data_IF_207268061893
#
_entry.id   IF_207268061893
#
_cell.length_a   1.000
_cell.length_b   1.000
_cell.length_c   1.000
_cell.angle_alpha   90.00
_cell.angle_beta   90.00
_cell.angle_gamma   90.00
#
_symmetry.space_group_name_H-M   'P 1'
#
loop_
_entity.id
_entity.type
_entity.pdbx_description
1 polymer ?
#
# COMPACT_ATOMS: atom_id res chain seq x y z
N UNK A 1 -2.87 8.35 -3.30
CA UNK A 1 -2.16 9.12 -1.82
C UNK A 1 -3.19 9.54 -1.04
N UNK A 2 -3.51 11.44 -1.35
CA UNK A 2 -4.40 11.74 -0.78
C UNK A 2 -4.92 13.17 -1.90
N UNK A 3 -5.91 13.67 -1.65
CA UNK A 3 -6.42 14.61 -2.08
C UNK A 3 -7.10 15.83 -1.03
N UNK A 4 -6.69 16.61 -1.06
CA UNK A 4 -6.26 18.12 0.19
C UNK A 4 -7.19 19.05 -0.88
N UNK A 5 -8.12 19.85 -0.12
CA UNK A 5 -8.93 21.33 -0.62
C UNK A 5 -7.70 22.15 -0.04
N UNK A 6 -7.15 23.12 -1.34
CA UNK A 6 -6.04 24.22 -1.82
C UNK A 6 -7.23 25.21 -1.02
N UNK A 7 -6.84 25.98 -0.58
CA UNK A 7 -6.92 27.30 0.31
C UNK A 7 -5.67 27.97 1.41
N UNK A 8 -6.05 29.26 1.42
CA UNK A 8 -5.35 30.12 2.32
C UNK A 8 -6.24 29.45 3.72
N UNK A 9 -7.08 29.17 3.94
CA UNK A 9 -8.47 28.73 5.09
C UNK A 9 -7.75 27.07 5.59
N UNK A 10 -6.83 26.65 4.83
CA UNK A 10 -6.12 25.05 4.62
C UNK A 10 -4.70 25.41 5.14
N UNK A 11 -4.43 26.29 4.81
CA UNK A 11 -2.73 26.37 4.87
C UNK A 11 -1.77 25.42 3.40
N UNK A 12 -2.74 25.52 2.84
CA UNK A 12 -2.58 24.85 1.57
C UNK A 12 -2.30 25.77 0.34
N UNK A 13 -1.46 25.95 0.00
CA UNK A 13 -1.28 27.07 -1.23
C UNK A 13 -0.84 26.50 -1.92
N UNK A 14 0.67 26.08 -2.10
CA UNK A 14 1.89 25.60 -2.50
C UNK A 14 1.86 24.01 -2.30
N UNK A 15 2.51 23.59 -3.74
CA UNK A 15 2.65 21.60 -3.79
C UNK A 15 3.92 21.17 -2.69
N UNK A 16 4.30 22.48 -2.01
CA UNK A 16 5.12 21.66 -0.90
C UNK A 16 5.03 21.74 0.07
N UNK A 17 3.55 22.56 0.51
CA UNK A 17 2.99 22.46 1.70
C UNK A 17 2.09 21.22 1.91
N UNK A 18 1.72 20.57 0.38
CA UNK A 18 0.88 19.03 0.22
C UNK A 18 1.92 18.01 0.83
N UNK A 19 3.01 17.88 0.68
CA UNK A 19 4.44 17.15 1.19
C UNK A 19 4.23 17.37 2.40
N UNK A 20 4.17 18.62 3.11
CA UNK A 20 4.68 18.82 4.28
C UNK A 20 3.39 17.89 5.11
N UNK A 21 2.19 18.36 4.36
CA UNK A 21 0.85 18.01 5.06
C UNK A 21 0.75 16.39 5.10
N UNK A 22 1.29 15.44 3.93
CA UNK A 22 1.53 14.57 3.80
C UNK A 22 1.97 13.45 4.99
N UNK A 23 3.38 14.23 5.35
CA UNK A 23 4.23 13.56 6.34
C UNK A 23 3.52 13.85 7.95
N UNK A 24 2.73 14.91 7.98
CA UNK A 24 1.77 14.98 9.51
C UNK A 24 0.81 14.06 9.59
N UNK A 25 0.30 13.47 8.81
CA UNK A 25 -1.00 12.77 8.35
C UNK A 25 -0.70 11.01 8.43
N UNK A 26 0.94 11.12 8.40
CA UNK A 26 1.46 9.95 8.14
C UNK A 26 1.46 9.56 9.85
N UNK A 27 2.17 10.34 10.73
CA UNK A 27 1.72 10.02 12.06
C UNK A 27 0.77 9.79 12.49
N UNK A 28 -0.62 10.08 12.34
CA UNK A 28 -2.06 9.91 12.25
C UNK A 28 -2.54 8.61 11.28
N UNK A 29 -1.78 7.79 10.81
CA UNK A 29 -2.28 6.55 10.04
C UNK A 29 -3.64 7.06 9.37
N UNK A 30 -3.65 7.71 8.67
CA UNK A 30 -4.95 8.70 8.24
C UNK A 30 -4.61 9.00 6.43
N UNK A 31 -3.49 8.16 6.10
CA UNK A 31 -2.84 8.13 4.92
C UNK A 31 -2.96 6.42 4.32
N UNK A 32 -3.61 6.53 3.28
CA UNK A 32 -3.75 4.95 2.77
C UNK A 32 -3.53 5.21 1.45
N UNK A 33 -2.42 4.46 0.85
CA UNK A 33 -2.41 4.25 -0.85
C UNK A 33 -3.18 2.82 -1.37
N UNK A 34 -4.04 3.52 -2.55
CA UNK A 34 -4.26 2.29 -3.13
C UNK A 34 -3.52 2.19 -4.26
N UNK A 35 -3.82 1.46 -5.90
CA UNK A 35 -3.09 1.37 -6.71
C UNK A 35 -3.89 1.85 -7.35
N UNK A 36 -3.74 2.41 -8.41
CA UNK A 36 -4.72 3.61 -9.27
C UNK A 36 -3.64 3.55 -10.87
N UNK A 37 -4.55 3.61 -11.91
CA UNK A 37 -3.97 4.04 -13.24
C UNK A 37 -4.32 5.69 -13.83
N UNK A 38 -3.26 6.33 -13.50
CA UNK A 38 -3.22 7.62 -14.22
C UNK A 38 -3.47 7.47 -15.54
N UNK A 39 -4.28 8.26 -16.33
CA UNK A 39 -4.20 8.48 -18.02
C UNK A 39 -4.45 9.51 -18.31
N UNK A 40 -3.65 9.97 -18.68
CA UNK A 40 -3.80 11.08 -19.81
C UNK A 40 -4.10 11.18 -21.42
N UNK A 41 -5.16 12.04 -21.59
CA UNK A 41 -6.25 11.97 -22.68
C UNK A 41 -5.98 13.26 -22.85
N UNK A 42 -6.30 14.39 -24.46
CA UNK A 42 -5.72 15.34 -24.81
C UNK A 42 -7.07 16.40 -24.05
N UNK A 43 -8.09 15.96 -23.52
CA UNK A 43 -9.32 16.65 -22.69
C UNK A 43 -9.39 16.65 -21.50
N UNK A 44 -9.18 15.49 -21.36
CA UNK A 44 -9.15 14.78 -19.44
C UNK A 44 -7.83 13.75 -19.10
N UNK A 45 -7.58 14.42 -17.79
CA UNK A 45 -6.79 13.42 -16.74
C UNK A 45 -8.25 12.37 -15.86
N UNK A 46 -8.21 11.04 -16.07
CA UNK A 46 -8.52 10.18 -15.53
C UNK A 46 -7.71 9.34 -14.49
N UNK A 47 -8.30 8.93 -13.41
CA UNK A 47 -7.83 7.52 -12.70
C UNK A 47 -8.96 7.00 -12.29
N UNK A 48 -8.02 6.05 -12.91
CA UNK A 48 -8.68 4.23 -12.98
C UNK A 48 -8.39 3.42 -12.37
N UNK A 49 -9.26 2.59 -11.52
CA UNK A 49 -8.62 1.20 -10.13
C UNK A 49 -8.10 0.26 -11.24
N UNK A 50 -7.57 -0.67 -10.33
CA UNK A 50 -7.06 -2.24 -11.10
C UNK A 50 -7.99 -2.67 -12.17
N UNK A 51 -9.18 -2.28 -11.54
CA UNK A 51 -10.18 -3.02 -12.16
C UNK A 51 -10.53 -2.24 -13.99
N UNK A 52 -10.16 -0.88 -14.04
CA UNK A 52 -10.65 0.17 -14.92
C UNK A 52 -11.73 0.60 -14.63
N UNK A 53 -12.09 0.93 -13.55
CA UNK A 53 -13.61 1.51 -13.28
C UNK A 53 -13.05 2.77 -13.10
N UNK A 54 -13.63 4.00 -13.61
CA UNK A 54 -13.19 5.42 -13.12
C UNK A 54 -13.28 5.91 -11.93
N UNK A 55 -12.50 6.18 -11.09
CA UNK A 55 -12.25 6.72 -9.75
C UNK A 55 -12.79 7.94 -10.19
N UNK A 56 -11.79 8.97 -10.44
CA UNK A 56 -12.35 10.37 -11.16
C UNK A 56 -11.50 11.02 -12.44
N UNK A 57 -12.05 11.91 -12.76
CA UNK A 57 -11.77 12.31 -14.10
C UNK A 57 -12.37 13.94 -14.25
N UNK A 58 -10.79 14.46 -14.24
CA UNK A 58 -10.98 16.34 -14.82
C UNK A 58 -10.51 16.41 -16.25
N UNK A 59 -11.19 17.63 -16.41
CA UNK A 59 -10.66 18.53 -17.36
C UNK A 59 -9.27 18.57 -17.37
N UNK A 60 -8.70 18.55 -18.28
CA UNK A 60 -6.99 19.34 -18.80
C UNK A 60 -6.72 20.39 -18.05
N UNK A 61 -7.90 21.14 -19.25
CA UNK A 61 -7.88 22.93 -18.72
C UNK A 61 -7.89 23.13 -17.11
N UNK A 62 -8.39 22.14 -16.56
CA UNK A 62 -8.89 22.70 -14.83
C UNK A 62 -7.14 22.31 -13.89
N UNK A 63 -6.44 21.29 -14.63
CA UNK A 63 -4.89 20.71 -14.14
C UNK A 63 -3.96 21.67 -14.02
N UNK A 64 -3.04 22.14 -12.91
CA UNK A 64 -2.25 22.95 -12.83
C UNK A 64 -1.35 23.03 -11.88
N UNK A 65 -0.08 23.25 -11.77
CA UNK A 65 0.97 23.20 -11.00
C UNK A 65 1.46 21.53 -11.16
N UNK A 66 1.50 20.99 -11.84
CA UNK A 66 2.13 19.68 -11.55
C UNK A 66 3.84 19.86 -11.75
N UNK A 67 3.51 19.32 -10.24
CA UNK A 67 5.06 18.90 -9.70
C UNK A 67 5.40 17.59 -9.25
N UNK A 68 6.68 17.57 -9.19
CA UNK A 68 6.96 16.08 -8.88
C UNK A 68 8.21 16.60 -7.08
N UNK A 69 7.89 15.53 -6.65
CA UNK A 69 8.72 15.50 -5.14
C UNK A 69 9.81 14.10 -5.56
N UNK A 70 10.85 14.57 -5.65
CA UNK A 70 11.94 13.80 -5.62
C UNK A 70 12.47 13.98 -4.32
N UNK A 71 12.74 12.94 -3.12
CA UNK A 71 13.53 12.93 -2.40
C UNK A 71 15.28 12.59 -2.75
N UNK A 72 16.24 12.98 -2.18
CA UNK A 72 17.59 12.18 -2.37
C UNK A 72 17.77 11.51 -1.09
N UNK A 73 16.95 11.95 0.33
CA UNK A 73 17.16 11.05 1.21
C UNK A 73 16.80 10.16 0.90
N UNK A 74 17.14 8.31 1.51
CA UNK A 74 16.93 7.17 1.42
C UNK A 74 15.63 6.99 2.31
N UNK A 75 15.57 7.55 3.26
CA UNK A 75 14.80 7.55 4.64
C UNK A 75 13.31 8.06 4.24
N UNK A 76 13.24 9.06 3.28
CA UNK A 76 12.05 9.90 2.99
C UNK A 76 11.20 8.52 1.92
N UNK A 77 9.97 8.07 3.28
CA UNK A 77 8.88 6.93 2.73
C UNK A 77 8.36 7.76 1.00
N UNK A 78 7.88 9.14 1.16
CA UNK A 78 7.67 9.87 0.17
C UNK A 78 8.31 10.60 -0.69
N UNK A 79 8.73 9.23 -1.09
CA UNK A 79 9.77 9.96 -2.30
C UNK A 79 8.89 9.45 -3.59
N UNK A 80 9.25 10.00 -5.20
CA UNK A 80 8.77 9.47 -6.07
C UNK A 80 7.14 10.39 -5.97
N UNK A 81 7.01 11.30 -6.12
CA UNK A 81 5.28 11.41 -5.98
C UNK A 81 5.02 12.80 -6.66
N UNK A 82 4.36 12.42 -7.82
CA UNK A 82 3.10 13.20 -8.27
C UNK A 82 2.48 14.02 -7.59
N UNK A 83 2.20 15.13 -7.71
CA UNK A 83 1.55 16.30 -7.13
C UNK A 83 0.29 16.88 -8.65
N UNK A 84 -0.50 17.47 -8.21
CA UNK A 84 -1.49 18.57 -9.23
C UNK A 84 -2.39 18.95 -8.72
N UNK A 85 -2.62 20.36 -9.03
CA UNK A 85 -3.63 21.35 -8.94
C UNK A 85 -4.86 21.11 -9.73
N UNK A 86 -5.98 20.68 -9.33
CA UNK A 86 -7.36 20.89 -9.87
C UNK A 86 -8.09 21.93 -9.65
N UNK A 87 -8.50 23.22 -10.27
CA UNK A 87 -8.98 24.28 -10.20
C UNK A 87 -10.81 24.31 -10.13
N UNK A 88 -11.45 24.99 -9.34
CA UNK A 88 -12.40 24.96 -9.17
C UNK A 88 -13.54 25.13 -11.00
N UNK A 89 -14.01 24.40 -11.58
CA UNK A 89 -15.18 24.22 -13.01
C UNK A 89 -15.84 25.29 -12.77
N UNK A 90 -15.53 26.82 -13.19
CA UNK A 90 -16.57 28.01 -12.60
C UNK A 90 -17.20 27.78 -13.40
N UNK A 91 -17.33 26.87 -14.62
CA UNK A 91 -18.18 26.87 -16.01
C UNK A 91 -19.51 26.35 -15.81
N UNK A 92 -19.77 25.14 -14.65
CA UNK A 92 -20.83 24.32 -14.16
C UNK A 92 -21.32 24.38 -13.67
N UNK A 93 -21.25 26.07 -12.95
CA UNK A 93 -22.60 26.55 -12.02
C UNK A 93 -21.32 27.05 -10.72
N UNK A 94 -21.37 28.18 -9.98
CA UNK A 94 -21.08 28.21 -8.90
C UNK A 94 -21.06 27.27 -7.68
N UNK A 95 -19.75 27.20 -7.32
CA UNK A 95 -19.70 26.02 -5.89
C UNK A 95 -19.84 24.41 -5.99
N UNK A 96 -19.74 23.86 -7.46
CA UNK A 96 -19.86 22.24 -7.38
C UNK A 96 -18.41 21.65 -6.60
N UNK A 97 -16.86 22.01 -6.69
CA UNK A 97 -15.59 21.74 -6.44
C UNK A 97 -14.93 22.76 -5.82
N UNK A 98 -14.60 22.83 -4.74
CA UNK A 98 -13.48 23.46 -4.10
C UNK A 98 -11.89 23.27 -5.18
N UNK A 99 -11.25 24.28 -5.14
CA UNK A 99 -9.71 23.67 -5.54
C UNK A 99 -9.11 22.80 -5.21
N UNK A 100 -8.56 21.40 -5.93
CA UNK A 100 -7.93 20.89 -5.06
C UNK A 100 -6.96 19.99 -5.07
N UNK A 101 -5.17 19.64 -4.59
CA UNK A 101 -4.56 19.22 -4.55
C UNK A 101 -4.58 17.64 -4.74
N UNK A 102 -4.43 16.65 -6.14
CA UNK A 102 -3.91 15.45 -5.79
C UNK A 102 -3.09 14.71 -5.72
N UNK A 103 -2.57 13.91 -5.09
CA UNK A 103 -1.00 13.27 -4.62
C UNK A 103 -1.04 11.93 -5.13
N UNK A 104 0.13 11.51 -5.49
CA UNK A 104 -0.05 10.21 -5.80
C UNK A 104 1.40 9.36 -5.80
N UNK A 105 1.84 9.03 -5.53
CA UNK A 105 2.96 7.75 -5.75
C UNK A 105 3.06 7.47 -6.99
N UNK A 106 4.83 7.68 -7.61
CA UNK A 106 4.86 6.78 -9.35
C UNK A 106 5.33 5.27 -8.41
N UNK A 107 5.08 3.81 -8.71
CA UNK A 107 5.58 3.22 -8.63
C UNK A 107 6.61 2.39 -9.53
N UNK A 108 5.97 2.94 -11.06
CA UNK A 108 6.99 2.42 -11.98
C UNK A 108 7.12 3.04 -13.49
N UNK A 109 7.54 4.17 -12.78
CA UNK A 109 7.65 5.34 -13.19
C UNK A 109 8.19 6.85 -12.70
N UNK A 110 9.24 7.37 -13.52
CA UNK A 110 9.30 9.05 -12.58
C UNK A 110 8.56 9.66 -12.54
N UNK A 111 8.11 10.38 -11.15
CA UNK A 111 7.13 11.51 -11.12
C UNK A 111 7.48 12.60 -12.18
N UNK A 112 8.86 13.01 -12.34
CA UNK A 112 9.48 13.97 -12.94
C UNK A 112 8.95 13.72 -14.63
N UNK A 113 8.95 12.39 -14.96
CA UNK A 113 8.62 11.95 -16.73
C UNK A 113 7.28 12.29 -16.57
N UNK A 114 6.17 11.91 -15.49
CA UNK A 114 4.87 12.01 -15.87
C UNK A 114 4.62 13.83 -15.60
N UNK A 115 4.97 14.32 -14.64
CA UNK A 115 5.21 15.72 -15.03
C UNK A 115 5.30 16.63 -16.38
N UNK A 116 6.40 16.23 -16.90
CA UNK A 116 6.85 16.37 -18.02
C UNK A 116 5.34 16.14 -19.21
N UNK A 117 5.28 14.64 -18.84
CA UNK A 117 3.67 14.49 -19.91
C UNK A 117 2.84 15.55 -19.53
N UNK A 118 2.43 15.52 -18.63
CA UNK A 118 1.36 16.68 -18.38
C UNK A 118 1.45 17.90 -18.85
N UNK A 119 2.81 18.35 -18.67
CA UNK A 119 2.95 19.57 -19.39
C UNK A 119 2.90 19.30 -20.90
N UNK A 120 3.01 18.17 -21.25
CA UNK A 120 3.11 18.48 -22.85
C UNK A 120 1.66 18.63 -23.02
N UNK A 121 1.12 17.72 -22.58
CA UNK A 121 -0.62 17.49 -22.50
C UNK A 121 -1.23 18.88 -22.64
N UNK A 122 -0.93 19.70 -21.57
CA UNK A 122 -1.27 21.54 -21.38
C UNK A 122 -1.09 22.09 -22.27
N UNK A 123 0.16 21.89 -22.60
CA UNK A 123 0.72 23.14 -24.21
C UNK A 123 0.09 22.23 -25.40
N UNK A 124 -0.36 21.31 -25.35
CA UNK A 124 -1.11 20.62 -26.56
C UNK A 124 -0.19 20.23 -27.74
N UNK A 125 1.12 19.47 -27.20
CA UNK A 125 2.08 18.79 -27.67
C UNK A 125 2.20 16.87 -27.10
N UNK A 126 1.12 16.62 -27.07
CA UNK A 126 0.75 15.71 -26.10
C UNK A 126 1.19 14.39 -27.09
N UNK A 127 1.34 14.46 -28.88
CA UNK A 127 1.59 13.63 -29.84
C UNK A 127 3.11 13.50 -29.33
N UNK A 128 3.73 13.83 -28.80
CA UNK A 128 5.37 13.83 -28.77
C UNK A 128 5.25 13.03 -27.37
N UNK A 129 4.79 12.60 -26.98
CA UNK A 129 4.38 11.82 -25.52
C UNK A 129 4.70 10.24 -25.47
N UNK A 130 5.62 9.56 -25.28
CA UNK A 130 5.53 8.18 -25.10
C UNK A 130 4.26 7.58 -24.88
N UNK A 131 3.02 6.85 -25.17
CA UNK A 131 2.68 5.81 -24.83
C UNK A 131 2.77 4.94 -24.16
N UNK A 132 1.95 4.15 -22.58
CA UNK A 132 2.52 3.35 -22.32
C UNK A 132 3.51 2.49 -21.60
N UNK A 133 4.12 3.68 -20.53
CA UNK A 133 5.23 4.10 -19.68
C UNK A 133 4.43 3.20 -18.40
N UNK A 134 3.88 1.81 -19.04
CA UNK A 134 4.25 0.85 -17.60
C UNK A 134 5.19 0.45 -16.65
N UNK A 135 6.50 0.82 -17.21
CA UNK A 135 7.48 0.35 -17.19
C UNK A 135 8.79 0.59 -18.04
N UNK A 136 9.32 2.01 -16.64
CA UNK A 136 10.51 2.60 -17.06
C UNK A 136 11.07 1.70 -16.31
N UNK A 137 12.14 1.14 -16.30
CA UNK A 137 12.93 0.07 -15.62
C UNK A 137 13.94 1.01 -14.28
N UNK A 138 12.85 2.13 -13.49
CA UNK A 138 13.00 2.94 -12.26
C UNK A 138 13.14 1.78 -11.34
N UNK A 139 13.83 1.12 -11.00
CA UNK A 139 14.45 0.57 -9.87
C UNK A 139 14.66 1.59 -8.99
N UNK A 140 13.77 2.11 -7.88
CA UNK A 140 13.75 2.82 -7.32
C UNK A 140 14.63 1.54 -5.87
N UNK A 141 15.86 2.62 -5.46
CA UNK A 141 17.22 1.55 -4.87
C UNK A 141 17.08 1.48 -3.50
N UNK A 142 16.50 -0.42 -3.95
CA UNK A 142 16.98 -1.26 -3.34
C UNK A 142 18.76 -1.62 -2.99
N UNK A 143 19.58 -1.24 -1.70
CA UNK A 143 21.18 -1.52 -1.17
C UNK A 143 21.05 -0.17 -0.30
N UNK A 144 21.76 -1.11 0.69
CA UNK A 144 21.34 -1.36 2.17
C UNK A 144 22.05 0.20 2.94
N UNK A 145 21.40 0.36 4.23
CA UNK A 145 22.69 0.74 5.07
C UNK A 145 22.59 0.15 6.69
N UNK A 146 22.41 -0.91 7.24
CA UNK A 146 22.46 -1.61 8.36
C UNK A 146 24.24 -1.34 8.31
N UNK A 147 25.26 -0.73 8.68
CA UNK A 147 26.44 -0.67 9.20
C UNK A 147 26.72 -1.93 10.46
N UNK A 148 27.18 -3.20 10.47
CA UNK A 148 27.31 -3.70 11.40
C UNK A 148 28.91 -3.89 11.05
N UNK A 149 29.28 -2.71 12.75
CA UNK A 149 30.80 -2.35 12.76
C UNK A 149 31.89 -3.98 13.14
N UNK A 150 32.59 -3.83 12.21
CA UNK A 150 33.81 -5.04 12.48
C UNK A 150 34.89 -4.67 12.30
N UNK A 151 36.34 -5.14 13.07
CA UNK A 151 37.06 -4.01 13.00
C UNK A 151 38.57 -4.66 11.87
N UNK A 152 38.91 -2.96 10.98
CA UNK A 152 39.91 -3.30 9.81
C UNK A 152 41.08 -3.69 10.10
N UNK A 153 41.19 -4.83 9.93
CA UNK A 153 43.01 -5.02 9.91
C UNK A 153 43.31 -6.61 9.47
N UNK A 154 44.06 -6.47 8.18
CA UNK A 154 45.28 -7.61 8.27
C UNK A 154 45.09 -8.40 7.14
N UNK A 155 45.82 -8.47 5.85
CA UNK A 155 46.35 -9.36 5.27
C UNK A 155 45.76 -10.86 5.29
N UNK A 156 45.94 -11.14 3.84
CA UNK A 156 46.16 -12.84 3.16
C UNK A 156 45.88 -14.07 3.21
N UNK A 157 44.85 -14.23 2.06
CA UNK A 157 44.82 -15.65 1.85
C UNK A 157 43.84 -16.42 1.79
N UNK A 158 43.00 -16.96 0.89
CA UNK A 158 42.61 -18.64 0.89
C UNK A 158 41.14 -18.33 1.58
N UNK A 159 39.97 -18.16 0.50
CA UNK A 159 38.60 -19.30 0.91
C UNK A 159 37.72 -18.58 -0.11
N UNK A 160 37.53 -18.75 -1.57
CA UNK A 160 36.39 -18.52 -2.25
C UNK A 160 35.18 -19.04 -2.38
N UNK A 161 34.86 -19.98 -0.61
CA UNK A 161 33.49 -20.76 -0.94
C UNK A 161 32.74 -19.83 0.11
N UNK A 162 33.28 -18.83 1.32
CA UNK A 162 32.40 -18.68 2.17
C UNK A 162 31.93 -17.16 1.74
N UNK A 163 31.87 -16.59 0.51
CA UNK A 163 31.01 -15.43 -0.05
C UNK A 163 29.65 -15.80 -0.17
N UNK A 164 29.60 -16.75 -1.12
CA UNK A 164 28.27 -17.37 -1.22
C UNK A 164 27.47 -17.47 -0.39
N UNK A 165 27.37 -18.35 1.21
CA UNK A 165 26.53 -18.47 2.02
C UNK A 165 26.11 -16.87 2.72
N UNK A 166 27.17 -15.86 3.09
CA UNK A 166 26.18 -14.28 3.27
C UNK A 166 25.44 -13.99 2.58
N UNK A 167 26.05 -13.94 1.17
CA UNK A 167 24.93 -13.25 0.33
C UNK A 167 24.04 -13.57 0.09
N UNK A 168 23.59 -15.13 0.13
CA UNK A 168 22.59 -16.22 0.37
C UNK A 168 21.69 -15.63 1.35
N UNK A 169 22.40 -15.30 2.76
CA UNK A 169 21.75 -15.41 3.87
C UNK A 169 21.03 -13.57 3.94
N UNK A 170 22.22 -12.82 3.69
CA UNK A 170 21.48 -11.15 3.86
C UNK A 170 19.98 -11.07 2.41
N UNK A 171 20.29 -11.92 1.58
CA UNK A 171 19.31 -12.38 0.98
C UNK A 171 17.93 -12.41 1.35
N UNK A 172 18.13 -13.61 1.99
CA UNK A 172 16.82 -14.25 2.77
C UNK A 172 16.30 -13.52 3.65
N UNK A 173 17.20 -13.00 4.49
CA UNK A 173 16.76 -11.62 5.34
C UNK A 173 16.16 -10.71 4.64
N UNK A 174 16.59 -9.99 3.95
CA UNK A 174 15.93 -8.92 2.78
C UNK A 174 14.70 -9.18 2.22
N UNK A 175 14.69 -10.56 1.85
CA UNK A 175 13.32 -10.87 1.79
C UNK A 175 12.26 -11.28 2.54
N UNK A 176 13.04 -11.55 4.05
CA UNK A 176 11.81 -11.36 5.38
C UNK A 176 11.42 -10.22 5.82
N UNK A 177 11.98 -9.24 5.92
CA UNK A 177 12.03 -7.98 5.89
C UNK A 177 10.93 -7.31 5.14
N UNK A 178 11.11 -7.31 3.66
CA UNK A 178 9.86 -7.23 3.01
C UNK A 178 8.64 -7.95 2.72
N UNK A 179 8.74 -8.95 3.19
CA UNK A 179 7.22 -10.04 4.02
C UNK A 179 6.90 -8.90 4.76
N UNK A 180 7.56 -8.79 5.80
CA UNK A 180 6.80 -8.03 7.02
C UNK A 180 6.09 -6.61 7.19
N UNK A 181 6.53 -5.83 5.91
CA UNK A 181 6.33 -4.64 5.48
C UNK A 181 5.36 -4.72 5.04
N UNK A 182 4.87 -5.59 4.15
CA UNK A 182 4.00 -5.86 3.32
C UNK A 182 2.54 -6.56 3.70
N UNK A 183 3.37 -7.24 4.95
CA UNK A 183 2.23 -7.98 6.19
C UNK A 183 1.36 -6.53 6.92
N UNK A 184 2.13 -5.64 7.13
CA UNK A 184 1.70 -4.05 7.92
C UNK A 184 1.12 -3.78 7.20
N UNK A 185 1.12 -3.48 5.93
CA UNK A 185 0.41 -2.62 5.19
C UNK A 185 -0.78 -3.22 4.53
N UNK A 186 -1.06 -4.23 4.59
CA UNK A 186 -2.22 -4.52 4.15
C UNK A 186 -3.10 -5.44 5.29
N UNK A 187 -2.39 -5.78 6.80
CA UNK A 187 -3.49 -5.42 7.92
C UNK A 187 -3.68 -3.74 8.37
N UNK A 188 -2.89 -2.38 8.30
CA UNK A 188 -3.15 -1.41 7.89
C UNK A 188 -4.37 -1.35 6.97
N UNK A 189 -4.59 -1.56 6.13
CA UNK A 189 -5.36 -1.65 4.85
C UNK A 189 -6.64 -2.28 5.44
N UNK A 190 -6.91 -3.18 6.32
CA UNK A 190 -7.69 -4.14 6.16
C UNK A 190 -8.32 -3.17 7.50
N UNK A 191 -7.76 -2.70 8.36
CA UNK A 191 -7.74 -2.31 9.70
C UNK A 191 -8.88 -0.71 9.38
N UNK A 192 -8.10 0.27 8.16
CA UNK A 192 -8.70 0.75 7.87
C UNK A 192 -9.74 1.07 7.26
N UNK A 193 -9.90 0.03 6.50
CA UNK A 193 -11.46 -0.71 5.55
C UNK A 193 -12.11 -0.76 6.83
N UNK A 194 -11.85 -1.83 7.62
CA UNK A 194 -12.81 -2.02 8.66
C UNK A 194 -13.52 -0.24 9.62
N UNK A 195 -12.71 0.31 9.95
CA UNK A 195 -12.84 2.29 10.09
C UNK A 195 -14.20 2.50 9.14
N UNK A 196 -13.46 2.42 8.36
CA UNK A 196 -14.33 3.45 7.18
C UNK A 196 -15.18 2.76 7.00
N UNK A 197 -15.78 1.42 7.02
CA UNK A 197 -17.29 0.56 7.00
C UNK A 197 -17.99 1.18 7.92
N UNK A 198 -17.65 0.67 9.17
CA UNK A 198 -18.52 1.43 10.95
C UNK A 198 -18.82 2.82 10.06
N UNK A 199 -18.02 3.81 9.65
CA UNK A 199 -18.63 5.17 9.67
C UNK A 199 -19.38 4.83 8.86
N UNK A 200 -19.80 4.55 7.33
CA UNK A 200 -20.16 4.84 6.47
C UNK A 200 -21.96 3.86 7.02
N UNK A 201 -21.57 3.18 7.99
CA UNK A 201 -22.86 2.36 8.41
C UNK A 201 -23.40 3.62 9.33
N UNK A 202 -22.52 4.32 10.40
CA UNK A 202 -23.14 5.16 11.36
C UNK A 202 -23.57 6.35 10.58
N UNK A 203 -22.85 7.13 9.16
CA UNK A 203 -23.68 7.55 8.87
C UNK A 203 -24.81 7.76 8.23
N UNK A 204 -25.43 6.18 7.60
CA UNK A 204 -26.30 6.31 6.74
C UNK A 204 -27.68 5.83 7.94
N UNK A 205 -26.97 5.38 8.94
CA UNK A 205 -28.06 5.34 10.21
C UNK A 205 -28.86 6.42 10.57
N UNK A 206 -28.06 7.67 10.84
CA UNK A 206 -28.18 8.95 10.93
C UNK A 206 -28.99 10.10 9.78
N UNK A 207 -29.06 9.14 8.42
CA UNK A 207 -29.61 9.94 7.38
C UNK A 207 -30.62 8.89 7.60
N UNK A 208 -31.18 7.62 7.93
CA UNK A 208 -32.28 7.30 8.10
C UNK A 208 -33.48 8.17 9.35
N UNK A 209 -32.55 8.65 10.35
CA UNK A 209 -33.07 8.95 11.28
C UNK A 209 -33.66 10.70 11.01
N UNK A 210 -32.90 11.44 10.08
CA UNK A 210 -33.04 12.71 9.81
C UNK A 210 -33.94 12.71 8.24
N UNK A 211 -34.33 11.58 7.61
CA UNK A 211 -34.65 12.12 6.60
C UNK A 211 -36.01 12.35 6.85
N UNK A 212 -36.85 12.04 7.54
CA UNK A 212 -38.64 12.49 7.55
C UNK A 212 -38.48 14.40 7.60
N UNK A 213 -37.52 15.23 7.24
CA UNK A 213 -38.03 16.77 7.26
C UNK A 213 -37.17 17.25 6.34
N UNK A 214 -36.31 16.44 5.43
CA UNK A 214 -35.96 17.47 3.99
C UNK A 214 -35.11 16.49 2.95
N UNK A 215 -35.76 16.91 1.72
CA UNK A 215 -35.54 16.28 0.60
C UNK A 215 -34.35 17.17 0.16
N UNK A 216 -33.46 16.40 -0.21
CA UNK A 216 -32.01 17.06 -0.63
C UNK A 216 -30.91 17.84 0.01
N UNK A 217 -30.26 16.69 0.64
CA UNK A 217 -28.94 16.99 1.31
C UNK A 217 -27.77 16.55 0.05
N UNK A 218 -27.31 17.45 -0.93
CA UNK A 218 -26.69 16.78 -1.47
C UNK A 218 -25.41 15.94 -1.03
N UNK A 219 -24.84 15.04 -2.13
CA UNK A 219 -24.12 13.52 -1.56
C UNK A 219 -22.64 14.70 -1.19
N UNK A 220 -22.08 14.23 -0.04
CA UNK A 220 -21.05 14.90 0.55
C UNK A 220 -20.09 14.34 -0.49
N UNK A 221 -18.63 14.84 -0.86
CA UNK A 221 -17.59 14.38 -1.65
C UNK A 221 -16.66 13.42 -0.95
N UNK A 222 -16.71 13.86 0.56
CA UNK A 222 -15.88 12.64 1.09
C UNK A 222 -16.63 11.65 1.12
N UNK A 223 -18.21 11.30 0.93
CA UNK A 223 -19.12 10.13 0.59
C UNK A 223 -17.89 9.05 -0.25
N UNK A 224 -17.83 9.65 -1.38
CA UNK A 224 -17.01 8.72 -2.27
C UNK A 224 -15.61 8.36 -1.84
N UNK A 225 -14.66 9.25 -1.21
CA UNK A 225 -13.37 8.91 -0.58
C UNK A 225 -13.65 7.76 0.48
N UNK A 226 -14.62 7.91 1.17
CA UNK A 226 -15.09 6.99 2.41
C UNK A 226 -15.62 5.78 2.10
N UNK A 227 -16.54 5.38 0.82
CA UNK A 227 -16.47 4.15 0.25
C UNK A 227 -15.77 3.49 -0.06
N UNK A 228 -14.45 4.50 -0.89
CA UNK A 228 -13.23 3.89 -1.24
C UNK A 228 -12.77 3.14 -0.54
N UNK A 229 -12.55 4.08 0.84
CA UNK A 229 -11.87 3.48 1.82
C UNK A 229 -12.64 2.13 2.67
N UNK A 230 -13.76 1.94 2.56
CA UNK A 230 -14.69 1.03 3.23
C UNK A 230 -14.32 -0.43 2.15
N UNK A 231 -13.60 -0.32 1.27
CA UNK A 231 -13.43 -1.42 0.12
C UNK A 231 -12.25 -2.50 0.77
N UNK A 232 -12.84 -3.47 0.78
CA UNK A 232 -11.91 -4.87 1.61
C UNK A 232 -10.48 -4.88 0.46
N UNK A 233 -9.90 -5.21 -0.02
CA UNK A 233 -8.75 -6.28 -0.53
C UNK A 233 -9.29 -7.05 -1.48
N UNK A 234 -8.96 -7.51 -2.79
CA UNK A 234 -9.56 -8.40 -3.62
C UNK A 234 -9.23 -9.88 -3.19
N UNK A 235 -9.66 -10.88 -3.65
CA UNK A 235 -8.84 -12.30 -3.29
C UNK A 235 -7.39 -12.52 -3.54
N UNK A 236 -7.43 -12.03 -4.49
CA UNK A 236 -5.72 -12.14 -5.24
C UNK A 236 -4.64 -11.37 -3.94
N UNK A 237 -4.91 -10.28 -3.28
CA UNK A 237 -4.33 -9.57 -2.20
C UNK A 237 -3.94 -10.41 -1.36
N UNK A 238 -5.32 -10.81 -0.69
CA UNK A 238 -5.33 -12.21 0.31
C UNK A 238 -4.55 -13.15 0.08
N UNK A 239 -4.74 -13.78 -0.99
CA UNK A 239 -3.53 -14.80 -1.52
C UNK A 239 -2.22 -14.32 -1.48
N UNK A 240 -1.91 -13.72 -2.14
CA UNK A 240 -0.60 -13.04 -2.08
C UNK A 240 -0.12 -12.78 -0.89
N UNK A 241 -0.72 -12.32 0.02
CA UNK A 241 -0.38 -11.93 1.42
C UNK A 241 0.19 -13.61 2.60
N UNK A 242 -1.00 -14.27 2.00
CA UNK A 242 -0.70 -15.03 3.43
C UNK A 242 0.52 -16.22 2.40
N UNK A 243 0.52 -16.17 1.23
CA UNK A 243 2.18 -16.66 0.69
C UNK A 243 3.14 -16.03 1.64
N UNK A 244 2.87 -14.63 1.21
CA UNK A 244 4.15 -14.22 2.29
C UNK A 244 4.25 -14.68 3.57
N UNK A 245 3.20 -14.99 4.29
CA UNK A 245 3.13 -15.76 5.81
C UNK A 245 3.68 -16.52 5.77
N UNK A 246 3.57 -18.05 4.57
CA UNK A 246 4.43 -19.21 4.50
C UNK A 246 5.98 -18.90 3.83
N UNK A 247 6.15 -17.86 2.91
CA UNK A 247 7.38 -17.56 3.11
C UNK A 247 8.28 -17.42 4.34
N UNK A 248 7.91 -16.02 4.88
CA UNK A 248 8.33 -15.75 5.80
C UNK A 248 8.64 -17.16 6.87
N UNK A 249 7.15 -17.99 7.10
CA UNK A 249 8.03 -19.04 8.15
C UNK A 249 8.90 -19.74 7.34
N UNK A 250 9.10 -20.35 6.24
CA UNK A 250 10.13 -21.02 5.52
C UNK A 250 11.66 -20.34 5.67
N UNK A 251 11.93 -18.34 5.53
CA UNK A 251 12.87 -17.94 6.09
C UNK A 251 12.74 -18.11 7.41
N UNK A 252 12.44 -17.75 8.11
CA UNK A 252 12.48 -17.66 9.91
C UNK A 252 12.56 -19.54 10.00
N UNK A 253 12.13 -20.19 9.42
CA UNK A 253 13.16 -21.97 10.11
C UNK A 253 14.60 -22.26 9.19
N UNK A 254 15.06 -21.45 7.65
CA UNK A 254 16.08 -21.63 7.58
C UNK A 254 17.11 -20.59 8.46
N UNK A 255 16.10 -19.26 8.47
CA UNK A 255 17.63 -18.53 9.33
C UNK A 255 17.65 -18.57 11.06
N UNK A 256 17.00 -19.44 11.83
CA UNK A 256 16.74 -19.37 13.34
C UNK A 256 17.73 -19.37 13.59
N UNK A 257 18.79 -20.38 13.42
CA UNK A 257 20.41 -20.12 13.94
C UNK A 257 21.10 -18.71 13.84
N UNK A 258 20.92 -17.78 13.16
CA UNK A 258 21.34 -16.59 12.86
C UNK A 258 20.85 -15.45 13.41
N UNK A 259 19.52 -15.62 13.64
CA UNK A 259 18.55 -14.47 14.24
C UNK A 259 18.36 -14.50 15.84
N UNK A 260 18.92 -13.66 16.70
CA UNK A 260 18.64 -13.78 18.18
C UNK A 260 18.22 -12.59 19.11
N UNK A 261 17.59 -11.47 17.99
CA UNK A 261 16.85 -10.56 18.94
C UNK A 261 15.91 -9.74 17.68
N UNK A 262 14.76 -9.64 17.66
CA UNK A 262 14.03 -11.41 18.35
C UNK A 262 14.35 -12.32 17.38
N UNK A 263 14.41 -13.40 18.36
CA UNK A 263 14.94 -14.98 17.86
C UNK A 263 13.26 -15.32 16.57
N UNK A 264 13.97 -16.57 15.95
CA UNK A 264 13.02 -16.88 14.94
C UNK A 264 11.25 -17.38 15.81
N UNK A 265 11.36 -17.60 17.14
CA UNK A 265 10.13 -18.14 17.64
C UNK A 265 9.63 -17.28 18.27
N UNK A 266 10.03 -16.09 18.66
CA UNK A 266 9.43 -14.68 18.82
C UNK A 266 8.70 -14.04 17.69
N UNK A 267 9.72 -14.01 16.74
CA UNK A 267 8.62 -13.46 14.67
C UNK A 267 8.13 -14.50 14.83
N UNK A 268 7.79 -15.66 14.87
CA UNK A 268 6.74 -16.38 14.76
C UNK A 268 5.64 -16.15 15.61
N UNK A 269 5.73 -15.82 16.45
CA UNK A 269 4.70 -15.48 17.61
C UNK A 269 4.11 -14.06 17.14
N UNK A 270 4.64 -13.61 16.58
CA UNK A 270 4.23 -11.79 16.15
C UNK A 270 3.99 -12.12 14.71
N UNK A 271 4.39 -13.21 14.43
CA UNK A 271 3.44 -13.01 12.92
C UNK A 271 1.95 -14.31 12.94
N UNK A 272 1.83 -14.72 13.89
CA UNK A 272 0.63 -14.75 14.54
C UNK A 272 -0.45 -14.02 14.68
N UNK A 273 -0.10 -12.93 15.05
CA UNK A 273 -0.91 -11.78 15.39
C UNK A 273 -1.86 -10.76 14.44
N UNK A 274 -0.94 -10.79 13.34
CA UNK A 274 -1.49 -10.08 11.68
C UNK A 274 -1.95 -10.94 11.68
N UNK A 275 -1.74 -12.43 11.46
CA UNK A 275 -2.54 -13.57 10.40
C UNK A 275 -3.73 -13.75 10.96
N UNK A 276 -4.13 -13.37 12.33
CA UNK A 276 -5.22 -13.85 12.51
C UNK A 276 -6.20 -12.65 12.70
N UNK A 277 -5.26 -11.56 12.43
CA UNK A 277 -6.11 -10.38 11.89
C UNK A 277 -6.83 -10.37 10.36
N UNK A 278 -5.82 -11.02 9.43
CA UNK A 278 -6.28 -11.04 8.49
C UNK A 278 -7.26 -12.47 7.70
N UNK A 279 -6.89 -13.66 8.64
CA UNK A 279 -7.81 -14.69 8.64
C UNK A 279 -9.21 -14.35 9.11
N UNK A 280 -9.54 -13.10 10.47
CA UNK A 280 -10.51 -13.03 10.56
C UNK A 280 -11.23 -12.05 9.82
N UNK A 281 -10.42 -11.13 8.91
CA UNK A 281 -11.21 -10.49 7.33
C UNK A 281 -11.71 -11.41 6.72
N UNK A 282 -11.15 -12.31 6.46
CA UNK A 282 -11.30 -13.48 5.62
C UNK A 282 -12.83 -13.90 5.93
N UNK A 283 -12.69 -14.74 6.91
CA UNK A 283 -14.10 -15.41 7.52
C UNK A 283 -15.17 -14.38 7.95
N UNK A 284 -15.02 -13.14 8.40
CA UNK A 284 -15.84 -12.05 8.81
C UNK A 284 -15.63 -11.25 7.99
N UNK A 285 -16.24 -10.77 6.46
CA UNK A 285 -16.35 -9.79 5.64
C UNK A 285 -16.82 -8.65 6.57
N UNK A 286 -17.12 -8.63 7.92
CA UNK A 286 -17.68 -7.01 8.79
C UNK A 286 -18.95 -6.74 8.12
N UNK A 287 -19.33 -8.73 8.33
CA UNK A 287 -21.15 -8.36 8.26
C UNK A 287 -21.98 -8.62 6.77
N UNK A 288 -21.12 -8.67 5.81
CA UNK A 288 -21.30 -8.90 4.65
C UNK A 288 -20.92 -10.33 3.63
N UNK A 289 -21.55 -10.94 3.45
CA UNK A 289 -20.53 -11.54 2.15
C UNK A 289 -20.06 -11.35 1.10
N UNK A 290 -19.44 -10.66 1.62
CA UNK A 290 -18.16 -9.48 0.11
C UNK A 290 -16.81 -9.81 0.35
N UNK A 291 -16.56 -10.86 1.40
CA UNK A 291 -15.02 -11.48 1.13
C UNK A 291 -15.36 -13.15 0.09
N UNK A 292 -14.79 -13.04 -0.92
CA UNK A 292 -15.19 -13.94 -1.99
C UNK A 292 -14.57 -15.12 -1.16
N UNK A 293 -14.92 -15.94 -1.33
CA UNK A 293 -14.58 -17.27 -0.47
C UNK A 293 -12.77 -17.57 -0.58
N UNK A 294 -12.10 -16.70 0.04
CA UNK A 294 -10.70 -17.47 -0.02
C UNK A 294 -10.54 -18.44 0.84
N UNK A 295 -10.66 -19.49 -0.39
CA UNK A 295 -10.46 -20.78 0.16
C UNK A 295 -8.95 -21.26 0.29
N UNK A 296 -8.61 -20.77 1.37
CA UNK A 296 -7.18 -20.86 2.48
C UNK A 296 -6.22 -22.09 1.46
N UNK A 297 -7.15 -23.40 1.33
CA UNK A 297 -6.84 -24.35 0.01
C UNK A 297 -6.58 -23.71 -1.04
N UNK A 298 -6.33 -23.03 -1.45
CA UNK A 298 -6.09 -22.21 -2.80
C UNK A 298 -4.85 -22.07 -2.53
N UNK A 299 -4.03 -21.87 -1.26
CA UNK A 299 -2.44 -20.68 -0.96
C UNK A 299 -1.83 -21.73 -0.70
N UNK A 300 -1.59 -22.81 -1.80
CA UNK A 300 -0.06 -24.09 -1.88
C UNK A 300 1.16 -23.23 -1.89
N UNK A 301 0.91 -22.59 -2.77
CA UNK A 301 2.71 -21.84 -2.82
C UNK A 301 2.95 -20.89 -1.85
N UNK A 302 3.71 -21.09 -1.36
CA UNK A 302 5.21 -21.71 -1.47
C UNK A 302 4.99 -23.02 -0.23
N UNK A 303 5.45 -24.19 -1.11
CA UNK A 303 4.88 -25.30 0.34
C UNK A 303 5.99 -24.97 1.49
N UNK A 304 5.30 -25.50 2.78
CA UNK A 304 6.28 -25.36 4.44
C UNK A 304 7.25 -26.71 4.09
N UNK A 305 8.54 -26.35 4.44
CA UNK A 305 9.81 -26.92 4.65
C UNK A 305 9.48 -27.45 5.95
N UNK A 306 10.08 -29.01 5.81
CA UNK A 306 10.23 -29.83 7.14
C UNK A 306 10.51 -28.91 8.51
N UNK A 307 11.42 -28.25 8.30
CA UNK A 307 12.30 -27.81 9.52
C UNK A 307 11.22 -26.77 10.01
N UNK A 308 10.57 -26.26 8.84
CA UNK A 308 9.08 -25.18 9.08
C UNK A 308 8.26 -25.55 9.75
N UNK A 309 7.80 -26.42 9.20
CA UNK A 309 6.84 -27.62 9.92
C UNK A 309 7.11 -28.12 11.54
N UNK A 310 8.62 -28.27 11.75
CA UNK A 310 8.96 -28.88 13.24
C UNK A 310 9.02 -27.71 13.88
N UNK A 311 9.34 -26.45 13.40
CA UNK A 311 9.67 -25.09 13.96
C UNK A 311 7.95 -24.64 14.79
N UNK A 312 6.67 -24.83 13.74
CA UNK A 312 5.75 -24.53 14.10
C UNK A 312 5.36 -25.28 15.14
N UNK A 313 5.43 -26.67 15.19
CA UNK A 313 5.12 -27.27 16.08
C UNK A 313 5.47 -27.29 17.38
N UNK A 314 7.07 -27.23 17.39
CA UNK A 314 7.76 -26.66 18.59
C UNK A 314 7.45 -25.72 19.35
N UNK A 315 7.15 -24.34 18.58
CA UNK A 315 7.38 -23.40 19.13
C UNK A 315 5.42 -22.74 19.22
N UNK A 316 4.55 -23.12 18.71
CA UNK A 316 3.48 -22.61 18.71
C UNK A 316 2.65 -22.54 20.08
N UNK A 317 1.80 -21.34 20.72
CA UNK A 317 1.02 -21.51 21.74
C UNK A 317 -0.19 -22.50 21.34
N UNK A 318 -0.53 -22.81 22.38
CA UNK A 318 -1.94 -23.78 22.11
C UNK A 318 -3.19 -23.15 20.86
N UNK A 319 -3.38 -21.99 21.16
CA UNK A 319 -4.03 -21.11 20.55
C UNK A 319 -3.64 -21.18 19.48
N UNK A 320 -2.02 -20.87 18.66
CA UNK A 320 -2.04 -20.51 17.83
C UNK A 320 -1.52 -21.99 16.74
N UNK A 321 -1.58 -22.76 17.52
CA UNK A 321 -1.47 -24.55 16.99
C UNK A 321 -2.95 -24.65 16.19
N UNK A 322 -4.13 -24.44 17.14
CA UNK A 322 -5.41 -23.98 16.86
C UNK A 322 -5.85 -23.21 15.39
N UNK A 323 -4.93 -22.32 15.56
CA UNK A 323 -5.41 -20.94 14.32
C UNK A 323 -4.71 -21.54 13.03
N UNK A 324 -3.70 -22.29 13.14
CA UNK A 324 -2.54 -23.01 12.42
C UNK A 324 -3.38 -24.46 11.89
N UNK A 325 -4.02 -25.02 12.54
CA UNK A 325 -4.44 -25.94 12.02
C UNK A 325 -6.15 -25.73 11.34
N UNK A 326 -6.26 -24.61 11.45
CA UNK A 326 -7.78 -24.54 11.27
C UNK A 326 -7.45 -23.88 9.83
N UNK A 327 -6.74 -23.28 9.36
CA UNK A 327 -6.19 -23.09 7.47
C UNK A 327 -6.26 -24.20 6.69
N UNK A 328 -6.43 -25.40 7.44
CA UNK A 328 -6.58 -26.69 6.52
C UNK A 328 -5.58 -27.08 5.73
N UNK A 329 -5.46 -28.22 5.19
CA UNK A 329 -4.37 -29.13 4.25
C UNK A 329 -3.22 -28.56 3.46
N UNK A 330 -3.31 -27.51 2.76
CA UNK A 330 -2.67 -26.60 2.05
C UNK A 330 -1.14 -25.92 3.47
N UNK A 331 -1.94 -25.95 4.20
CA UNK A 331 -0.66 -25.12 5.66
C UNK A 331 -0.14 -26.52 6.14
N UNK A 332 -0.35 -27.88 5.71
CA UNK A 332 0.01 -28.81 6.69
C UNK A 332 1.11 -29.79 5.47
N UNK A 333 0.81 -29.54 4.19
CA UNK A 333 1.85 -30.71 3.29
C UNK A 333 3.02 -30.24 3.26
#
# INVERSE_FOLDING_TARGET
>A
MATFAVGREFGLQYPEDGIRKLKQLENSSAIWAQPMVLRLRPRVVSVEDENGDLVEQFPMELVTNPTAHLSANPRDVYNNILLFVVKEDKKRGRNLNPTEMHIFQCNRVSANDVVDDIKAFLSGHYKKVRTGRRDTGFMIGYQPAFVMELPARGFRDDTSASSDSSESFERDVNTLNRCFDDIERFVARIQSAAIAQRELEAQAHRQRTHRKQNSRTPIDPQSGILQMRAQLPGEFEFVDILQKFKLSFNLLAKLKNHIHEPNAPELLHFLFTPLTVILDACRWGLGRNIAPQVKLSKVVSPLLSRETRELLQNCLTSRESDVWMAMGEAWRI
#
